data_IF_922878654249
#
_entry.id   IF_922878654249
#
_cell.length_a   1.000
_cell.length_b   1.000
_cell.length_c   1.000
_cell.angle_alpha   90.00
_cell.angle_beta   90.00
_cell.angle_gamma   90.00
#
_symmetry.space_group_name_H-M   'P 1'
#
loop_
_entity.id
_entity.type
_entity.pdbx_description
1 polymer ?
#
# COMPACT_ATOMS: atom_id res chain seq x y z
N UNK A 1 23.43 19.06 -6.57
CA UNK A 1 23.58 18.42 -5.10
C UNK A 1 22.85 17.34 -4.95
N UNK A 2 22.95 16.32 -4.27
CA UNK A 2 22.63 14.80 -3.99
C UNK A 2 21.18 14.89 -3.60
N UNK A 3 19.92 14.13 -4.33
CA UNK A 3 18.87 14.21 -3.69
C UNK A 3 19.03 13.30 -2.66
N UNK A 4 18.66 14.06 -1.43
CA UNK A 4 18.42 13.24 -0.08
C UNK A 4 16.49 12.84 0.04
N UNK A 5 16.74 12.33 0.05
CA UNK A 5 15.48 11.05 0.28
C UNK A 5 14.62 11.12 1.29
N UNK A 6 15.46 11.63 2.73
CA UNK A 6 15.09 11.54 4.10
C UNK A 6 14.54 12.68 4.31
N UNK A 7 15.53 13.97 3.96
CA UNK A 7 15.15 15.46 3.81
C UNK A 7 13.91 15.93 3.18
N UNK A 8 13.76 15.47 2.11
CA UNK A 8 12.82 16.45 1.11
C UNK A 8 11.29 15.66 0.80
N UNK A 9 10.71 15.28 2.12
CA UNK A 9 9.62 14.60 2.22
C UNK A 9 8.72 15.75 2.27
N UNK A 10 7.89 15.71 1.12
CA UNK A 10 7.09 16.79 0.74
C UNK A 10 6.16 17.65 2.28
N UNK A 11 5.94 18.28 2.21
CA UNK A 11 4.76 18.75 3.35
C UNK A 11 3.14 18.90 3.48
N UNK A 12 2.51 18.73 4.50
CA UNK A 12 1.14 18.51 3.53
C UNK A 12 0.79 19.66 2.74
N UNK A 13 -0.17 19.13 1.66
CA UNK A 13 -0.36 20.23 0.78
C UNK A 13 0.46 20.61 -0.49
N UNK A 14 1.66 20.22 -0.31
CA UNK A 14 2.59 20.48 -1.05
C UNK A 14 2.94 19.43 -2.20
N UNK A 15 3.60 19.25 -3.77
CA UNK A 15 3.65 18.37 -4.54
C UNK A 15 4.97 18.11 -4.97
N UNK A 16 5.76 17.20 -4.92
CA UNK A 16 7.16 16.99 -5.15
C UNK A 16 7.24 16.00 -6.47
N UNK A 17 7.88 16.62 -7.14
CA UNK A 17 8.62 15.62 -8.51
C UNK A 17 10.15 14.88 -8.49
N UNK A 18 10.22 13.73 -8.54
CA UNK A 18 11.28 12.84 -8.47
C UNK A 18 11.80 12.84 -9.68
N UNK A 19 13.30 13.12 -10.10
CA UNK A 19 14.10 13.49 -11.39
C UNK A 19 13.31 12.07 -11.50
N UNK A 20 13.65 11.61 -13.26
CA UNK A 20 13.91 10.71 -13.81
C UNK A 20 14.54 9.28 -13.29
N UNK A 21 13.93 8.63 -12.51
CA UNK A 21 14.59 7.48 -11.78
C UNK A 21 14.83 6.40 -12.72
N UNK A 22 15.91 5.38 -12.63
CA UNK A 22 15.73 3.91 -13.55
C UNK A 22 16.12 2.94 -12.96
N UNK A 23 15.87 1.58 -13.51
CA UNK A 23 15.11 0.43 -12.91
C UNK A 23 14.55 0.82 -11.28
N UNK A 24 15.32 -0.37 -10.53
CA UNK A 24 14.88 -0.37 -9.11
C UNK A 24 15.20 1.23 -8.41
N UNK A 25 15.43 2.05 -8.47
CA UNK A 25 15.62 3.12 -7.53
C UNK A 25 14.59 3.89 -7.02
N UNK A 26 13.23 3.74 -8.49
CA UNK A 26 12.11 4.63 -7.26
C UNK A 26 11.75 3.64 -6.04
N UNK A 27 11.94 2.01 -6.51
CA UNK A 27 11.96 1.16 -4.91
C UNK A 27 12.59 1.40 -4.05
N UNK A 28 14.08 2.01 -4.16
CA UNK A 28 14.91 2.71 -2.99
C UNK A 28 14.44 3.73 -2.51
N UNK A 29 13.68 4.60 -3.55
CA UNK A 29 13.26 6.02 -3.21
C UNK A 29 12.30 5.47 -1.97
N UNK A 30 11.20 4.61 -2.36
CA UNK A 30 9.75 4.85 -1.62
C UNK A 30 10.33 3.91 -0.42
N UNK A 31 11.32 3.14 -0.17
CA UNK A 31 11.67 2.26 0.76
C UNK A 31 12.35 3.42 1.98
N UNK A 32 13.07 4.04 1.23
CA UNK A 32 14.04 4.90 2.54
C UNK A 32 13.18 6.49 2.76
N UNK A 33 11.76 7.09 2.13
CA UNK A 33 11.03 7.70 2.10
C UNK A 33 10.13 6.88 3.87
N UNK A 34 9.40 6.02 3.14
CA UNK A 34 8.87 4.78 3.83
C UNK A 34 9.39 4.13 5.27
N UNK A 35 10.62 4.20 5.11
CA UNK A 35 11.57 4.09 6.44
C UNK A 35 11.45 5.77 7.84
N UNK A 36 11.57 6.52 6.84
CA UNK A 36 11.42 8.18 7.52
C UNK A 36 9.99 8.20 8.07
N UNK A 37 9.46 7.98 7.33
CA UNK A 37 7.75 8.14 7.62
C UNK A 37 7.22 6.99 8.77
N UNK A 38 7.75 5.95 8.86
CA UNK A 38 7.94 4.71 10.01
C UNK A 38 7.99 4.87 11.56
N UNK A 39 9.48 5.96 11.04
CA UNK A 39 10.06 6.42 12.14
C UNK A 39 9.10 7.26 12.97
N UNK A 40 8.22 7.96 12.27
CA UNK A 40 6.96 9.37 12.74
C UNK A 40 5.87 8.91 13.12
N UNK A 41 5.45 6.90 12.57
CA UNK A 41 4.02 6.39 13.08
C UNK A 41 3.35 6.97 11.52
N UNK A 42 3.69 6.74 10.52
CA UNK A 42 3.04 7.39 9.38
C UNK A 42 3.25 6.40 8.46
N UNK A 43 2.09 5.81 7.84
CA UNK A 43 2.03 4.81 6.43
C UNK A 43 2.18 5.62 5.23
N UNK A 44 2.92 5.26 4.19
CA UNK A 44 3.42 5.97 3.03
C UNK A 44 2.26 4.85 2.10
N UNK A 45 1.46 5.68 1.73
CA UNK A 45 0.66 5.31 0.16
C UNK A 45 1.21 5.35 -1.00
N UNK A 46 1.56 4.33 -1.71
CA UNK A 46 1.83 4.66 -3.53
C UNK A 46 0.83 3.95 -4.07
N UNK A 47 0.11 5.01 -5.29
CA UNK A 47 -0.50 5.03 -6.14
C UNK A 47 0.29 4.66 -7.20
N UNK A 48 0.24 3.08 -7.53
CA UNK A 48 0.92 2.57 -8.72
C UNK A 48 -0.16 3.15 -10.23
N UNK A 49 0.20 2.88 -11.59
CA UNK A 49 -0.31 3.36 -12.77
C UNK A 49 -1.14 1.62 -13.20
N UNK A 50 -0.51 0.69 -13.23
CA UNK A 50 -1.17 -0.70 -13.45
C UNK A 50 -0.66 -1.47 -11.97
N UNK A 51 -1.59 -2.89 -11.96
CA UNK A 51 -1.29 -3.70 -10.88
C UNK A 51 0.25 -4.34 -11.54
N UNK A 52 0.92 -4.89 -12.45
CA UNK A 52 1.84 -5.32 -12.33
C UNK A 52 3.25 -3.99 -11.48
N UNK A 53 3.14 -3.28 -11.84
CA UNK A 53 4.36 -1.70 -10.98
C UNK A 53 3.93 -2.01 -9.45
N UNK A 54 2.70 -2.47 -9.14
CA UNK A 54 2.05 -2.31 -7.28
C UNK A 54 3.06 -3.67 -7.11
N UNK A 55 3.14 -4.82 -7.84
CA UNK A 55 4.06 -6.72 -7.27
C UNK A 55 5.05 -6.10 -7.55
N UNK A 56 5.56 -5.41 -8.51
CA UNK A 56 7.17 -5.39 -8.20
C UNK A 56 7.75 -4.43 -7.10
N UNK A 57 6.31 -3.29 -7.23
CA UNK A 57 7.19 -2.26 -6.04
C UNK A 57 6.37 -3.10 -4.48
N UNK A 58 5.87 -4.24 -4.58
CA UNK A 58 5.76 -4.95 -2.94
C UNK A 58 6.82 -6.02 -3.24
N UNK A 59 7.83 -6.57 -3.96
CA UNK A 59 8.79 -7.56 -3.86
C UNK A 59 10.33 -6.55 -3.57
N UNK A 60 10.43 -5.52 -4.59
CA UNK A 60 11.44 -4.40 -4.03
C UNK A 60 11.64 -4.15 -3.16
N UNK A 61 10.34 -2.99 -2.74
CA UNK A 61 10.58 -2.53 -1.53
C UNK A 61 11.19 -2.95 0.16
N UNK A 62 10.51 -3.82 0.29
CA UNK A 62 10.88 -4.46 1.27
C UNK A 62 12.70 -5.35 1.21
N UNK A 63 13.30 -5.68 0.13
CA UNK A 63 14.24 -5.58 0.04
C UNK A 63 15.79 -4.56 0.06
N UNK A 64 15.17 -3.52 -0.36
CA UNK A 64 15.94 -1.84 0.08
C UNK A 64 15.74 -1.70 1.54
N UNK A 65 14.75 -2.16 2.11
CA UNK A 65 14.74 -1.93 3.71
C UNK A 65 15.76 -3.04 4.73
N UNK A 66 15.78 -3.55 4.06
CA UNK A 66 15.98 -4.93 4.80
C UNK A 66 15.16 -5.58 5.70
N UNK A 67 13.60 -6.02 4.96
CA UNK A 67 12.55 -6.25 5.67
C UNK A 67 12.30 -5.74 6.94
N UNK A 68 12.68 -4.59 7.22
CA UNK A 68 12.16 -3.44 8.14
C UNK A 68 10.66 -2.91 7.79
N UNK A 69 9.94 -3.13 6.87
CA UNK A 69 8.83 -2.52 6.27
C UNK A 69 7.84 -3.33 5.81
N UNK A 70 6.50 -3.24 6.61
CA UNK A 70 5.24 -4.36 6.03
C UNK A 70 4.82 -3.67 5.31
N UNK A 71 5.11 -3.96 3.78
CA UNK A 71 4.45 -3.82 2.48
C UNK A 71 3.54 -4.80 2.64
N UNK A 72 1.99 -4.06 1.99
CA UNK A 72 0.66 -4.76 1.50
C UNK A 72 0.46 -4.09 -0.25
N UNK A 73 -0.16 -4.90 -0.52
CA UNK A 73 -1.27 -4.42 -1.97
C UNK A 73 -2.36 -4.87 -1.65
N UNK A 74 -3.15 -3.53 -2.26
CA UNK A 74 -4.88 -3.77 -2.13
C UNK A 74 -4.83 -4.24 -3.18
N UNK A 75 -5.16 -5.51 -3.39
CA UNK A 75 -5.79 -6.16 -4.75
C UNK A 75 -6.84 -5.67 -5.54
N UNK A 76 -6.55 -5.49 -7.18
CA UNK A 76 -7.62 -5.15 -7.26
C UNK A 76 -9.06 -6.43 -7.70
N UNK A 77 -10.40 -6.36 -7.31
CA UNK A 77 -11.49 -7.12 -8.33
C UNK A 77 -11.27 -7.57 -8.98
N UNK A 78 -9.97 -8.18 -9.84
CA UNK A 78 -10.25 -8.52 -11.10
C UNK A 78 -11.13 -8.79 -12.41
N UNK A 79 -12.19 -7.89 -11.87
CA UNK A 79 -13.47 -7.43 -12.72
C UNK A 79 -13.87 -6.47 -13.03
N UNK A 80 -14.44 -6.28 -14.65
CA UNK A 80 -14.68 -5.29 -14.84
C UNK A 80 -15.95 -4.27 -14.21
N UNK A 81 -15.86 -2.45 -14.55
CA UNK A 81 -17.30 -2.45 -13.59
C UNK A 81 -18.12 -2.59 -14.52
N UNK A 82 -19.51 -3.21 -13.45
CA UNK A 82 -20.96 -3.87 -14.07
C UNK A 82 -20.16 -4.84 -14.53
N UNK A 83 -19.51 -6.04 -14.15
CA UNK A 83 -19.10 -7.56 -14.85
C UNK A 83 -20.33 -8.28 -14.11
N UNK A 84 -20.70 -9.34 -14.81
CA UNK A 84 -21.81 -10.59 -14.72
C UNK A 84 -20.84 -11.43 -13.61
N UNK A 85 -19.61 -11.22 -13.64
CA UNK A 85 -19.73 -12.15 -12.61
C UNK A 85 -18.66 -11.56 -11.26
N UNK A 86 -18.91 -12.49 -10.11
CA UNK A 86 -18.59 -11.77 -8.87
C UNK A 86 -16.88 -12.28 -8.56
N UNK A 87 -16.38 -10.99 -7.99
CA UNK A 87 -14.65 -11.57 -7.53
C UNK A 87 -14.32 -12.56 -7.02
N UNK A 88 -13.18 -13.25 -7.39
CA UNK A 88 -12.77 -14.56 -6.64
C UNK A 88 -12.72 -14.42 -5.43
N UNK A 89 -13.39 -15.25 -4.38
CA UNK A 89 -13.19 -14.90 -2.77
C UNK A 89 -11.99 -15.50 -2.00
N UNK A 90 -11.13 -15.42 -2.85
CA UNK A 90 -9.31 -15.29 -2.45
C UNK A 90 -9.34 -13.74 -2.49
N UNK A 91 -9.09 -13.14 -3.25
CA UNK A 91 -9.33 -11.71 -3.57
C UNK A 91 -10.03 -10.61 -2.44
N UNK A 92 -11.42 -11.27 -2.33
CA UNK A 92 -12.60 -10.73 -1.08
C UNK A 92 -11.65 -10.84 0.28
N UNK A 93 -11.00 -12.04 0.15
CA UNK A 93 -10.30 -12.24 1.61
C UNK A 93 -8.83 -11.76 1.90
N UNK A 94 -8.38 -11.44 0.70
CA UNK A 94 -6.88 -10.89 0.71
C UNK A 94 -7.16 -9.28 1.19
N UNK A 95 -8.21 -8.77 0.42
CA UNK A 95 -9.01 -7.11 0.08
C UNK A 95 -9.07 -7.37 1.79
N UNK A 96 -9.95 -8.04 2.51
CA UNK A 96 -10.24 -7.90 4.03
C UNK A 96 -9.02 -8.11 4.86
N UNK A 97 -8.21 -8.67 4.65
CA UNK A 97 -6.82 -8.81 5.58
C UNK A 97 -6.34 -7.45 5.49
N UNK A 98 -5.99 -7.24 4.10
CA UNK A 98 -5.42 -5.83 3.92
C UNK A 98 -5.88 -4.66 4.27
N UNK A 99 -7.18 -4.44 4.69
CA UNK A 99 -7.98 -2.95 5.51
C UNK A 99 -8.13 -3.46 6.73
N UNK A 100 -7.52 -5.14 7.50
CA UNK A 100 -7.33 -5.03 8.88
C UNK A 100 -6.18 -4.85 8.91
N UNK A 101 -5.07 -4.89 7.97
CA UNK A 101 -3.89 -4.64 8.85
C UNK A 101 -3.34 -3.18 8.94
N UNK A 102 -4.52 -2.69 7.59
CA UNK A 102 -3.85 -1.03 7.73
C UNK A 102 -4.81 -0.50 9.25
N UNK A 103 -6.23 -0.85 9.53
CA UNK A 103 -6.63 -0.36 10.22
C UNK A 103 -5.84 -0.45 11.94
N UNK A 104 -5.14 -1.78 11.59
CA UNK A 104 -4.37 -1.93 12.93
C UNK A 104 -3.00 -1.49 13.19
N UNK A 105 -2.61 -0.57 12.28
CA UNK A 105 -1.38 -0.60 11.97
C UNK A 105 0.03 -1.36 11.76
N UNK A 106 -0.53 -2.08 11.03
CA UNK A 106 0.19 -3.21 10.89
C UNK A 106 0.81 -3.17 9.29
N UNK A 107 0.99 -2.23 8.53
CA UNK A 107 0.94 -1.66 7.66
C UNK A 107 2.00 -0.19 7.73
N UNK A 108 2.99 -0.60 7.11
CA UNK A 108 3.84 0.79 6.64
C UNK A 108 3.95 0.81 5.12
N UNK A 109 3.87 0.13 4.31
CA UNK A 109 3.32 0.73 3.22
C UNK A 109 2.45 0.20 2.26
N UNK A 110 1.44 1.08 1.68
CA UNK A 110 0.34 0.15 1.36
C UNK A 110 0.42 0.58 -0.70
N UNK A 111 0.69 -0.22 -1.36
CA UNK A 111 0.63 0.04 -2.65
C UNK A 111 -0.97 -0.32 -3.09
N UNK A 112 -0.83 0.18 -4.09
CA UNK A 112 -2.72 0.27 -4.86
C UNK A 112 -2.43 0.96 -6.17
N UNK A 113 -3.12 -0.33 -7.25
CA UNK A 113 -3.32 0.45 -8.53
C UNK A 113 -4.72 1.36 -8.85
N UNK A 114 -4.01 2.58 -8.99
CA UNK A 114 -4.87 3.68 -9.50
C UNK A 114 -6.48 3.61 -9.78
N UNK A 115 -6.67 2.17 -10.78
CA UNK A 115 -8.10 1.98 -10.82
C UNK A 115 -8.86 1.57 -9.39
N UNK A 116 -8.33 0.92 -8.63
CA UNK A 116 -8.58 -0.10 -7.25
C UNK A 116 -8.69 1.17 -6.17
N UNK A 117 -8.08 2.52 -6.50
CA UNK A 117 -7.74 3.41 -5.49
C UNK A 117 -8.87 4.40 -5.41
N UNK A 118 -10.01 3.91 -6.73
CA UNK A 118 -10.82 4.97 -7.09
C UNK A 118 -12.20 4.61 -7.02
N UNK A 119 -12.41 3.17 -6.48
CA UNK A 119 -13.54 1.94 -6.04
C UNK A 119 -13.81 2.49 -4.41
N UNK A 120 -14.95 2.81 -4.68
CA UNK A 120 -15.33 3.18 -3.19
C UNK A 120 -15.23 1.64 -1.81
N UNK A 121 -14.73 2.42 -1.25
CA UNK A 121 -15.09 0.87 0.11
C UNK A 121 -16.02 1.24 0.93
N UNK A 122 -15.83 0.11 1.66
CA UNK A 122 -16.87 -0.27 3.28
C UNK A 122 -16.19 0.60 4.07
N UNK A 123 -17.39 1.18 4.78
CA UNK A 123 -17.01 2.00 5.83
C UNK A 123 -16.13 1.50 6.84
N UNK A 124 -15.24 1.61 8.01
CA UNK A 124 -14.50 1.33 8.27
C UNK A 124 -15.08 0.53 10.12
N UNK A 125 -16.49 1.31 10.23
CA UNK A 125 -16.97 0.64 11.03
C UNK A 125 -18.26 -0.63 10.75
N UNK A 126 -18.51 -1.18 9.42
CA UNK A 126 -18.97 -2.03 8.85
C UNK A 126 -17.75 -3.27 9.36
N UNK A 127 -16.25 -3.65 8.73
CA UNK A 127 -15.43 -4.07 9.00
C UNK A 127 -15.04 -4.39 10.89
N UNK A 128 -15.69 -3.46 11.17
CA UNK A 128 -14.90 -3.20 12.88
C UNK A 128 -16.60 -4.48 13.47
N UNK A 129 -17.65 -4.33 12.91
CA UNK A 129 -18.77 -4.82 13.27
C UNK A 129 -18.79 -6.48 12.85
N UNK A 130 -17.74 -6.54 12.23
CA UNK A 130 -18.35 -8.32 11.80
C UNK A 130 -17.23 -8.70 11.60
N UNK A 131 -16.15 -8.62 12.61
CA UNK A 131 -14.62 -9.12 13.08
C UNK A 131 -15.08 -10.00 14.46
N UNK A 132 -14.70 -11.31 14.10
CA UNK A 132 -14.85 -12.28 15.73
C UNK A 132 -13.72 -12.60 16.20
N UNK A 133 -13.16 -12.21 17.63
CA UNK A 133 -12.04 -12.92 17.59
C UNK A 133 -12.41 -13.84 18.67
N UNK A 134 -12.02 -15.16 18.56
CA UNK A 134 -11.87 -16.34 19.87
C UNK A 134 -10.79 -16.79 20.63
N UNK A 135 -11.03 -16.95 21.31
CA UNK A 135 -10.24 -17.83 22.26
C UNK A 135 -10.39 -18.97 23.10
N UNK A 136 -9.28 -19.64 23.08
CA UNK A 136 -9.83 -21.30 23.79
C UNK A 136 -9.97 -20.92 25.37
N UNK A 137 -11.04 -21.44 25.10
CA UNK A 137 -11.61 -21.73 27.30
C UNK A 137 -10.71 -22.45 27.62
#
# INVERSE_FOLDING_TARGET
MPFDLKKNLPKPGTRFALPALHGSSEAYALATAALALKDRQQILTVIVANASDGQRLLDEIPWFSGGKLSCHLLPDWETLPYDAFSPHQDLVSERLATLHEIRNGQCDVQVVPATTALVRLAPPSFLAAYTFFFRQG
#
